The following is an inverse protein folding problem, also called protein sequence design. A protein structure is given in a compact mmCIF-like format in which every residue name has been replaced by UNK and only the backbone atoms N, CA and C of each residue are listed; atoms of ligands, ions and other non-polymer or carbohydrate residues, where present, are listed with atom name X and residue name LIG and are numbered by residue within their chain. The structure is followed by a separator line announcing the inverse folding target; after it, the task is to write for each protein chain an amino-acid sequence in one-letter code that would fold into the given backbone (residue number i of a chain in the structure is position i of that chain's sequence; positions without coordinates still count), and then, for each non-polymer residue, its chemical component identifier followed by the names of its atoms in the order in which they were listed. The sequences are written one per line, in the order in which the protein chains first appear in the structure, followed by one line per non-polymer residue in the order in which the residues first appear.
data_IF_744302356641
#
_entry.id   IF_744302356641
#
_cell.length_a   1.000
_cell.length_b   1.000
_cell.length_c   1.000
_cell.angle_alpha   90.00
_cell.angle_beta   90.00
_cell.angle_gamma   90.00
#
_symmetry.space_group_name_H-M   'P 1'
#
loop_
_entity.id
_entity.type
_entity.pdbx_description
1 polymer ?
#
# COMPACT_ATOMS: atom_id res chain seq x y z
N UNK A 1 -31.19 -36.32 43.43
CA UNK A 1 -29.70 -35.83 42.84
C UNK A 1 -28.85 -36.58 42.06
N UNK A 2 -28.96 -37.84 41.46
CA UNK A 2 -28.16 -38.39 40.63
C UNK A 2 -28.19 -38.26 38.90
N UNK A 3 -29.53 -37.59 38.42
CA UNK A 3 -29.69 -37.26 37.59
C UNK A 3 -28.87 -35.67 36.70
N UNK A 4 -29.12 -34.96 37.72
CA UNK A 4 -28.75 -33.98 37.66
C UNK A 4 -27.19 -33.22 37.30
N UNK A 5 -26.39 -34.49 37.65
CA UNK A 5 -25.21 -34.72 36.89
C UNK A 5 -25.00 -35.24 35.45
N UNK A 6 -26.01 -35.88 35.00
CA UNK A 6 -25.94 -36.14 34.10
C UNK A 6 -25.97 -35.79 32.62
N UNK A 7 -27.26 -34.46 32.98
CA UNK A 7 -27.41 -33.08 31.96
C UNK A 7 -25.87 -32.24 31.89
N UNK A 8 -25.31 -32.34 32.62
CA UNK A 8 -24.50 -31.47 32.62
C UNK A 8 -23.22 -31.75 31.99
N UNK A 9 -23.25 -33.10 31.63
CA UNK A 9 -21.49 -33.71 30.69
C UNK A 9 -21.94 -33.60 29.08
N UNK A 10 -23.44 -33.23 28.41
CA UNK A 10 -23.92 -33.34 27.18
C UNK A 10 -23.61 -31.83 26.95
N UNK A 11 -23.63 -30.66 27.67
CA UNK A 11 -23.15 -29.28 27.53
C UNK A 11 -21.86 -29.18 26.69
N UNK A 12 -20.52 -29.63 26.61
CA UNK A 12 -19.45 -30.11 27.07
C UNK A 12 -19.01 -30.11 25.53
N UNK A 13 -19.78 -30.76 24.63
CA UNK A 13 -19.20 -31.74 23.50
C UNK A 13 -19.80 -30.94 21.88
N UNK A 14 -20.45 -29.00 22.48
CA UNK A 14 -20.77 -28.56 21.27
C UNK A 14 -20.00 -27.58 20.61
N UNK A 15 -18.58 -27.86 21.03
CA UNK A 15 -17.95 -26.51 20.24
C UNK A 15 -16.59 -27.23 20.21
N UNK A 16 -16.90 -27.84 18.99
CA UNK A 16 -15.52 -28.23 18.21
C UNK A 16 -15.02 -27.11 17.46
N UNK A 17 -13.80 -26.68 17.09
CA UNK A 17 -13.13 -25.81 15.87
C UNK A 17 -13.85 -26.31 15.15
N UNK A 18 -14.95 -25.13 14.19
CA UNK A 18 -15.65 -25.00 13.51
C UNK A 18 -14.43 -24.90 12.13
N UNK A 19 -14.15 -25.78 11.32
CA UNK A 19 -12.91 -25.49 10.42
C UNK A 19 -13.58 -25.26 9.43
N UNK A 20 -12.84 -23.84 9.46
CA UNK A 20 -13.34 -22.93 8.51
C UNK A 20 -13.12 -22.89 7.00
N UNK A 21 -13.69 -23.24 5.93
CA UNK A 21 -13.66 -23.78 4.54
C UNK A 21 -13.62 -22.77 3.81
N UNK A 22 -13.13 -22.14 2.89
CA UNK A 22 -13.59 -20.53 2.01
C UNK A 22 -14.14 -21.39 1.13
N UNK A 23 -14.98 -20.45 0.92
CA UNK A 23 -16.43 -21.12 -0.65
C UNK A 23 -15.67 -20.42 -1.76
N UNK A 24 -15.45 -21.15 -2.93
CA UNK A 24 -15.32 -20.61 -3.80
C UNK A 24 -15.93 -20.63 -5.09
N UNK A 25 -16.87 -21.01 -4.79
CA UNK A 25 -18.04 -20.76 -6.21
C UNK A 25 -19.14 -19.85 -5.93
N UNK A 26 -18.62 -18.79 -5.18
CA UNK A 26 -19.43 -17.06 -5.82
C UNK A 26 -18.72 -16.55 -6.94
N UNK A 27 -20.10 -15.81 -7.08
CA UNK A 27 -19.65 -15.53 -8.28
C UNK A 27 -18.73 -14.04 -8.40
N UNK A 28 -18.70 -13.37 -7.40
CA UNK A 28 -18.29 -12.47 -7.03
C UNK A 28 -18.57 -11.79 -5.63
N UNK A 29 -17.01 -11.76 -5.13
CA UNK A 29 -16.75 -11.40 -3.77
C UNK A 29 -16.26 -9.94 -3.39
N UNK A 30 -15.92 -9.17 -2.63
CA UNK A 30 -15.16 -8.30 -2.13
C UNK A 30 -13.40 -9.16 -1.69
N UNK A 31 -12.51 -8.72 -2.29
CA UNK A 31 -11.06 -9.08 -2.50
C UNK A 31 -10.76 -8.31 -2.54
N UNK A 32 -9.26 -9.04 -3.22
CA UNK A 32 -7.69 -8.33 -3.54
C UNK A 32 -7.47 -8.63 -4.75
N UNK A 33 -7.25 -7.43 -5.65
CA UNK A 33 -6.39 -7.83 -7.13
C UNK A 33 -4.79 -7.42 -6.88
N UNK A 34 -3.68 -7.92 -7.30
CA UNK A 34 -2.64 -7.67 -7.72
C UNK A 34 -2.54 -6.93 -8.35
N UNK A 35 -1.44 -5.83 -8.06
CA UNK A 35 -1.15 -4.42 -8.77
C UNK A 35 0.68 -5.02 -9.45
N UNK A 36 0.23 -5.47 -10.61
CA UNK A 36 1.92 -5.50 -11.41
C UNK A 36 2.72 -4.45 -12.15
N UNK A 37 3.51 -4.47 -11.48
CA UNK A 37 4.84 -3.84 -12.31
C UNK A 37 6.26 -4.33 -12.89
N UNK A 38 6.72 -3.38 -13.80
CA UNK A 38 8.43 -4.17 -14.31
C UNK A 38 9.39 -3.56 -13.00
N UNK A 39 10.37 -4.41 -12.83
CA UNK A 39 11.34 -4.15 -11.86
C UNK A 39 11.79 -2.83 -12.53
N UNK A 40 11.91 -2.34 -13.24
CA UNK A 40 12.33 -0.93 -13.96
C UNK A 40 11.62 -0.12 -13.20
N UNK A 41 10.28 -0.13 -13.01
CA UNK A 41 9.34 0.97 -12.47
C UNK A 41 9.54 1.06 -10.73
N UNK A 42 10.92 0.66 -10.50
CA UNK A 42 11.18 0.77 -9.16
C UNK A 42 12.05 1.60 -8.53
N UNK A 43 12.33 2.84 -10.21
CA UNK A 43 13.52 3.56 -10.07
C UNK A 43 13.08 5.02 -9.66
N UNK A 44 13.45 5.75 -8.75
CA UNK A 44 13.35 7.24 -8.54
C UNK A 44 14.06 8.35 -9.71
N UNK A 45 13.11 8.71 -9.82
CA UNK A 45 13.53 10.03 -11.26
C UNK A 45 13.16 10.94 -10.65
N UNK A 46 14.07 12.31 -11.53
CA UNK A 46 13.76 13.52 -11.60
C UNK A 46 13.10 13.86 -12.88
N UNK A 47 11.93 14.34 -12.79
CA UNK A 47 11.23 15.08 -14.08
C UNK A 47 10.80 15.92 -13.97
N UNK A 48 10.20 16.88 -15.11
CA UNK A 48 10.06 18.00 -15.51
C UNK A 48 9.03 18.48 -14.68
N UNK A 49 8.66 19.42 -14.73
CA UNK A 49 7.17 19.93 -13.26
C UNK A 49 5.69 19.34 -14.11
N UNK A 50 4.65 18.59 -13.82
CA UNK A 50 3.35 18.51 -13.78
C UNK A 50 2.43 18.52 -13.46
N UNK A 51 1.27 18.63 -14.15
CA UNK A 51 -0.25 19.16 -13.15
C UNK A 51 -0.21 18.16 -12.35
N UNK A 52 -0.79 18.54 -11.16
CA UNK A 52 -1.56 17.37 -9.82
C UNK A 52 -2.62 16.30 -10.93
N UNK A 53 -3.13 15.42 -10.81
CA UNK A 53 -4.33 14.60 -11.09
C UNK A 53 -4.87 14.08 -10.31
N UNK A 54 -4.36 13.41 -9.09
CA UNK A 54 -4.71 12.35 -7.84
C UNK A 54 -3.96 13.21 -6.63
N UNK A 55 -4.18 14.17 -5.78
CA UNK A 55 -3.61 14.44 -4.56
C UNK A 55 -3.89 13.73 -3.16
N UNK A 56 -2.69 13.45 -2.94
CA UNK A 56 -2.61 12.61 -1.47
C UNK A 56 -2.28 13.22 -0.37
N UNK A 57 -0.97 13.20 0.52
CA UNK A 57 -0.63 14.08 1.56
C UNK A 57 0.22 15.38 1.03
N UNK A 58 0.26 16.72 1.77
CA UNK A 58 0.39 17.73 1.66
C UNK A 58 1.62 17.93 2.99
N UNK A 59 2.65 18.58 2.66
CA UNK A 59 3.33 19.02 3.82
C UNK A 59 3.94 20.20 2.95
N UNK A 60 4.06 21.36 4.39
CA UNK A 60 4.55 22.34 3.80
C UNK A 60 6.34 22.47 5.04
N UNK A 61 7.43 22.62 4.56
CA UNK A 61 8.65 22.75 5.07
C UNK A 61 9.73 23.23 4.44
N UNK A 62 10.06 24.51 5.66
CA UNK A 62 10.79 25.62 5.22
C UNK A 62 10.36 26.35 3.83
N UNK A 63 10.53 26.65 2.42
CA UNK A 63 9.87 27.05 1.77
C UNK A 63 9.51 26.31 0.56
N UNK A 64 9.01 24.91 1.04
CA UNK A 64 8.56 23.93 0.38
C UNK A 64 7.11 23.64 0.08
N UNK A 65 6.49 23.31 -0.64
CA UNK A 65 5.50 22.45 -0.58
C UNK A 65 5.34 21.35 -1.59
N UNK A 66 4.90 20.40 -0.76
CA UNK A 66 5.19 18.98 -1.08
C UNK A 66 3.84 18.28 -1.75
N UNK A 67 3.57 17.60 -2.30
CA UNK A 67 2.36 17.16 -2.58
C UNK A 67 2.32 16.10 -3.03
N UNK A 68 2.00 14.68 -2.65
CA UNK A 68 2.25 13.77 -3.05
C UNK A 68 0.98 13.27 -4.54
N UNK A 69 1.59 12.44 -5.42
CA UNK A 69 0.70 12.39 -6.29
C UNK A 69 0.56 10.87 -6.05
N UNK A 70 -0.91 10.16 -5.41
CA UNK A 70 -1.29 9.28 -5.16
C UNK A 70 -0.54 7.55 -6.23
N UNK A 71 0.21 6.94 -5.89
CA UNK A 71 0.44 5.50 -6.51
C UNK A 71 1.74 6.06 -7.36
N UNK A 72 2.47 7.73 -7.46
CA UNK A 72 3.21 7.89 -8.68
C UNK A 72 4.35 8.85 -8.23
N UNK A 73 4.35 9.52 -6.86
CA UNK A 73 4.99 10.16 -6.33
C UNK A 73 5.15 11.44 -5.90
N UNK A 74 6.04 12.60 -6.10
CA UNK A 74 6.04 13.80 -5.15
C UNK A 74 6.29 15.13 -6.45
N UNK A 75 5.14 16.10 -6.20
CA UNK A 75 5.47 17.41 -6.63
C UNK A 75 5.86 18.34 -5.45
N UNK A 76 7.35 18.68 -6.37
CA UNK A 76 8.03 19.55 -5.40
C UNK A 76 7.89 21.80 -6.08
N UNK A 77 7.16 22.08 -4.81
CA UNK A 77 6.67 23.45 -5.52
C UNK A 77 7.94 23.90 -4.53
N UNK A 78 8.41 25.41 -4.93
CA UNK A 78 8.75 26.23 -3.95
C UNK A 78 7.52 27.20 -3.83
N UNK A 79 7.69 27.58 -2.31
CA UNK A 79 6.24 27.89 -1.69
C UNK A 79 7.16 29.36 -0.95
N UNK A 80 8.03 30.20 -1.71
CA UNK A 80 8.56 31.17 -0.43
C UNK A 80 7.85 32.12 -0.74
N UNK A 81 6.61 32.63 -1.83
CA UNK A 81 5.28 33.20 -1.65
C UNK A 81 4.26 32.25 -1.40
N UNK A 82 3.29 31.98 -0.36
CA UNK A 82 1.91 31.02 -0.19
C UNK A 82 1.22 31.76 -1.25
N UNK A 83 1.11 33.05 -1.34
CA UNK A 83 -0.16 33.17 -2.47
C UNK A 83 0.30 33.12 -4.37
N UNK A 84 1.30 32.41 -3.74
CA UNK A 84 2.12 31.96 -5.81
C UNK A 84 2.82 31.15 -5.25
N UNK A 85 2.39 29.89 -5.14
CA UNK A 85 3.52 28.40 -5.12
C UNK A 85 3.89 28.13 -6.55
N UNK A 86 5.37 28.07 -7.06
CA UNK A 86 5.93 27.63 -8.47
C UNK A 86 6.21 26.03 -8.58
N UNK A 87 5.56 24.79 -9.61
CA UNK A 87 6.11 23.81 -9.31
C UNK A 87 7.25 23.70 -10.01
N UNK A 88 7.95 23.33 -8.94
CA UNK A 88 9.60 23.16 -10.18
C UNK A 88 9.87 21.67 -10.37
N UNK A 89 9.78 21.10 -9.96
CA UNK A 89 9.90 19.85 -10.57
C UNK A 89 8.56 18.40 -10.10
N UNK A 90 8.67 17.18 -10.51
CA UNK A 90 8.22 16.26 -10.27
C UNK A 90 9.33 14.65 -9.95
N UNK A 91 9.19 14.13 -9.08
CA UNK A 91 9.92 13.04 -8.46
C UNK A 91 9.09 11.65 -8.47
N UNK A 92 9.49 11.31 -9.44
CA UNK A 92 9.06 9.75 -9.43
C UNK A 92 9.10 8.69 -8.50
N UNK A 93 8.05 8.12 -7.35
CA UNK A 93 8.37 7.47 -6.61
C UNK A 93 7.19 6.78 -7.15
N UNK A 94 7.46 5.35 -8.07
CA UNK A 94 5.69 4.49 -8.07
C UNK A 94 5.75 3.32 -6.75
N UNK A 95 4.44 3.35 -6.63
CA UNK A 95 3.71 2.88 -5.45
C UNK A 95 3.84 3.98 -4.21
N UNK A 96 4.07 4.96 -4.20
CA UNK A 96 4.19 6.34 -3.29
C UNK A 96 2.59 6.38 -3.05
N UNK A 97 1.61 6.11 -1.76
CA UNK A 97 0.46 6.08 -1.61
C UNK A 97 0.67 7.22 -0.28
N UNK A 98 1.75 7.04 1.10
CA UNK A 98 2.04 7.91 2.15
C UNK A 98 3.42 8.07 2.15
N UNK A 99 3.42 8.68 3.21
CA UNK A 99 4.44 10.21 3.17
C UNK A 99 4.29 10.46 4.52
N UNK A 100 5.30 10.99 5.23
CA UNK A 100 5.55 11.32 6.46
C UNK A 100 6.92 12.41 6.30
N UNK A 101 6.59 13.39 6.92
CA UNK A 101 8.38 14.27 7.45
C UNK A 101 8.12 14.29 8.64
N UNK A 102 9.75 14.10 8.59
CA UNK A 102 10.29 15.07 10.63
C UNK A 102 11.42 15.22 10.38
N UNK A 103 11.94 16.44 10.85
CA UNK A 103 13.63 16.64 11.26
C UNK A 103 13.93 16.97 9.79
N UNK A 104 13.45 17.20 8.67
CA UNK A 104 13.80 17.50 7.43
C UNK A 104 14.10 16.37 6.78
N UNK A 105 13.66 15.02 6.62
CA UNK A 105 13.71 14.17 5.92
C UNK A 105 12.12 13.31 5.50
N UNK A 106 11.65 13.43 4.62
CA UNK A 106 10.49 13.16 4.09
C UNK A 106 10.84 11.41 3.78
N UNK A 107 10.10 10.86 4.79
CA UNK A 107 9.76 9.34 4.27
C UNK A 107 8.50 9.43 3.53
N UNK A 108 8.62 8.11 2.18
CA UNK A 108 7.81 8.10 1.41
C UNK A 108 7.71 6.10 1.15
N UNK A 109 6.64 6.14 1.23
CA UNK A 109 6.78 4.38 0.80
C UNK A 109 7.05 4.21 -0.99
N UNK A 110 7.66 3.35 -1.45
CA UNK A 110 7.86 2.94 -2.49
C UNK A 110 7.65 1.53 -2.95
N UNK A 111 6.43 1.33 -2.98
CA UNK A 111 5.98 0.02 -2.89
C UNK A 111 6.23 -0.57 -1.50
N UNK A 112 7.05 -1.86 -1.06
CA UNK A 112 7.49 -1.93 0.30
C UNK A 112 8.49 -2.03 0.71
N UNK A 113 9.02 -0.73 0.15
CA UNK A 113 10.28 -0.56 0.41
C UNK A 113 9.89 0.83 1.37
N UNK A 114 10.72 1.34 2.32
CA UNK A 114 10.74 2.74 3.18
C UNK A 114 11.60 3.68 2.34
N UNK A 115 12.07 4.59 2.01
CA UNK A 115 12.58 5.39 1.32
C UNK A 115 12.52 7.07 2.52
N UNK A 116 13.78 6.65 2.91
CA UNK A 116 14.13 8.53 3.51
C UNK A 116 14.31 9.39 2.52
N UNK A 117 14.37 10.21 2.30
CA UNK A 117 14.91 11.59 1.32
C UNK A 117 15.01 12.97 2.06
N UNK A 118 15.91 13.41 1.04
CA UNK A 118 16.11 14.78 1.47
C UNK A 118 15.86 15.43 -0.03
N UNK A 119 15.14 16.19 0.40
CA UNK A 119 14.34 17.34 -0.21
C UNK A 119 14.79 18.45 -0.60
N UNK A 120 15.17 19.67 -1.55
CA UNK A 120 15.39 21.11 -1.46
C UNK A 120 14.51 21.43 -3.15
N UNK A 121 14.63 22.97 -2.85
CA UNK A 121 13.89 23.86 -4.28
C UNK A 121 14.42 22.84 -5.72
N UNK A 122 15.44 22.18 -5.61
CA UNK A 122 16.01 22.07 -7.28
C UNK A 122 16.66 20.68 -6.79
N UNK A 123 16.72 19.65 -6.06
CA UNK A 123 16.96 18.58 -6.21
C UNK A 123 16.40 17.53 -4.98
N UNK A 124 16.11 16.32 -5.05
CA UNK A 124 16.08 15.02 -4.19
C UNK A 124 17.03 14.19 -4.30
N UNK A 125 17.67 13.84 -2.58
CA UNK A 125 18.59 12.92 -2.64
C UNK A 125 17.55 11.84 -1.60
N UNK A 126 18.10 10.44 -2.52
CA UNK A 126 17.84 9.18 -1.92
C UNK A 126 19.11 9.09 -0.09
N UNK A 127 18.24 9.17 0.97
CA UNK A 127 19.90 9.18 2.03
C UNK A 127 19.46 7.67 2.30
N UNK A 128 18.28 7.24 2.47
CA UNK A 128 18.56 5.39 2.40
C UNK A 128 17.08 5.17 2.07
N UNK A 129 17.21 3.98 1.41
CA UNK A 129 16.29 2.75 1.30
C UNK A 129 16.26 1.80 2.07
N UNK A 130 15.10 1.31 2.81
CA UNK A 130 14.83 -0.09 3.37
C UNK A 130 13.94 -0.65 2.63
N UNK A 131 14.70 -2.07 2.41
CA UNK A 131 13.74 -2.94 1.66
C UNK A 131 12.99 -3.90 2.54
N UNK A 132 11.77 -4.42 1.85
CA UNK A 132 10.85 -5.05 2.31
C UNK A 132 10.30 -4.89 3.92
N UNK A 133 10.34 -3.97 4.23
CA UNK A 133 9.70 -2.92 5.29
C UNK A 133 8.55 -2.69 5.66
N UNK A 134 7.45 -2.87 4.71
CA UNK A 134 6.27 -2.28 5.03
C UNK A 134 5.50 -3.52 5.26
N UNK A 135 5.70 -4.74 4.88
CA UNK A 135 5.54 -6.10 5.39
C UNK A 135 4.33 -6.81 4.12
N UNK A 136 4.41 -5.53 3.16
CA UNK A 136 3.85 -6.44 1.84
C UNK A 136 4.71 -7.92 1.32
N UNK A 137 3.99 -8.14 1.15
CA UNK A 137 4.47 -9.81 0.37
C UNK A 137 3.30 -10.07 -1.05
N UNK A 138 4.36 -10.42 -2.10
CA UNK A 138 3.63 -10.15 -3.81
C UNK A 138 2.81 -11.85 -3.66
N UNK A 139 2.99 -12.20 -2.53
CA UNK A 139 1.98 -13.69 -2.82
C UNK A 139 0.70 -13.69 -2.39
N UNK A 140 0.36 -12.78 -1.21
CA UNK A 140 -0.68 -12.26 -0.43
C UNK A 140 -1.28 -11.28 0.07
N UNK A 141 -2.27 -10.64 0.10
CA UNK A 141 -2.61 -9.07 1.00
C UNK A 141 -2.15 -9.28 2.47
N UNK A 142 -2.08 -8.19 2.55
CA UNK A 142 -1.36 -8.24 4.22
C UNK A 142 -2.94 -8.43 5.31
N UNK A 143 -3.97 -8.26 4.73
CA UNK A 143 -5.52 -8.96 5.50
C UNK A 143 -5.47 -10.50 5.75
N UNK A 144 -5.81 -10.76 6.60
CA UNK A 144 -6.16 -12.47 6.89
C UNK A 144 -7.76 -12.65 7.02
N UNK A 145 -8.21 -13.44 6.76
CA UNK A 145 -9.41 -14.34 6.37
C UNK A 145 -10.07 -13.46 4.79
N UNK A 146 -9.12 -13.22 4.07
CA UNK A 146 -9.96 -12.41 2.89
C UNK A 146 -10.00 -13.41 1.71
N UNK A 147 -10.26 -13.50 0.30
CA UNK A 147 -10.53 -13.50 -0.82
C UNK A 147 -9.31 -12.46 -1.80
N UNK A 148 -8.23 -13.38 -2.68
CA UNK A 148 -7.64 -12.44 -3.85
C UNK A 148 -7.54 -13.01 -5.07
N UNK A 149 -7.20 -12.76 -5.80
CA UNK A 149 -7.08 -13.14 -7.10
C UNK A 149 -5.47 -13.36 -7.26
N UNK A 150 -5.24 -14.69 -7.53
CA UNK A 150 -4.48 -15.62 -7.27
C UNK A 150 -3.23 -14.75 -8.54
N UNK A 151 -1.76 -14.83 -7.79
CA UNK A 151 -1.06 -13.86 -8.71
C UNK A 151 -0.96 -14.59 -10.35
N UNK A 152 -0.56 -14.47 -11.30
CA UNK A 152 -0.16 -14.92 -12.60
C UNK A 152 0.91 -14.54 -13.10
N UNK A 153 1.86 -15.96 -13.02
CA UNK A 153 3.25 -15.52 -13.92
C UNK A 153 3.07 -15.07 -15.23
N UNK A 154 4.11 -14.07 -15.18
CA UNK A 154 4.25 -13.30 -16.58
C UNK A 154 3.23 -11.54 -16.64
N UNK A 155 2.92 -11.19 -15.42
CA UNK A 155 2.31 -10.23 -15.23
C UNK A 155 3.10 -8.90 -14.92
N UNK A 156 3.82 -9.20 -14.49
CA UNK A 156 5.16 -8.24 -13.69
C UNK A 156 5.19 -8.70 -12.68
N UNK A 157 6.60 -7.98 -11.80
CA UNK A 157 5.99 -8.23 -10.12
C UNK A 157 4.89 -7.48 -9.54
N UNK A 158 4.73 -8.46 -8.75
CA UNK A 158 3.36 -8.01 -8.02
C UNK A 158 4.12 -6.88 -6.64
N UNK A 159 3.31 -5.41 -6.66
CA UNK A 159 3.90 -4.64 -6.54
C UNK A 159 2.84 -3.63 -5.12
N UNK A 160 1.97 -4.17 -5.24
CA UNK A 160 0.70 -3.72 -4.04
C UNK A 160 -0.63 -5.05 -4.23
N UNK A 161 -2.01 -4.81 -3.49
CA UNK A 161 -3.48 -5.56 -3.46
C UNK A 161 -3.73 -3.99 -3.56
N UNK A 162 -4.78 -4.17 -4.49
CA UNK A 162 -6.07 -3.21 -5.14
C UNK A 162 -7.47 -4.04 -4.19
N UNK A 163 -7.93 -3.34 -2.96
CA UNK A 163 -9.49 -4.41 -2.57
C UNK A 163 -10.41 -3.54 -3.63
N UNK A 164 -11.14 -4.66 -4.10
CA UNK A 164 -11.88 -4.54 -5.10
C UNK A 164 -12.98 -5.63 -5.51
N UNK A 165 -13.67 -5.30 -6.47
CA UNK A 165 -14.69 -6.50 -6.55
C UNK A 165 -13.89 -7.49 -7.07
N UNK A 166 -14.24 -9.02 -7.48
CA UNK A 166 -13.45 -9.92 -7.70
C UNK A 166 -14.01 -10.74 -7.86
N UNK A 167 -14.22 -11.38 -9.61
CA UNK A 167 -15.20 -12.25 -10.09
C UNK A 167 -14.53 -13.71 -9.55
N UNK A 168 -14.93 -14.62 -9.44
CA UNK A 168 -14.90 -16.45 -9.09
C UNK A 168 -13.31 -16.41 -8.44
N UNK A 169 -13.85 -16.17 -7.32
CA UNK A 169 -12.02 -16.09 -6.71
C UNK A 169 -11.62 -17.66 -6.15
N UNK A 170 -10.26 -17.52 -6.68
CA UNK A 170 -9.53 -19.22 -6.34
C UNK A 170 -8.87 -18.65 -5.03
N UNK A 171 -8.00 -18.14 -4.71
CA UNK A 171 -7.19 -17.66 -3.42
C UNK A 171 -7.69 -16.96 -2.34
N UNK A 172 -7.34 -17.45 -1.20
CA UNK A 172 -8.06 -17.08 0.26
C UNK A 172 -6.37 -17.27 1.06
N UNK A 173 -6.41 -16.22 1.69
CA UNK A 173 -5.91 -16.06 2.81
C UNK A 173 -6.56 -16.02 4.20
N UNK A 174 -6.31 -17.22 5.01
CA UNK A 174 -6.74 -17.50 6.38
C UNK A 174 -5.98 -16.77 7.18
#
# INVERSE_FOLDING_TARGET
MRYTLLLLSMLVLACGPDDFHPDFNQESTMGFRPIYADSSELNIGLESARNIVSAGKIYSYGNLLLVNEVGKGLHVYDNTDPRKPVNKFFVTIPGNHDMAMKDGVLYADNYDDLLALQVSSDTVIVLKRLEDVIGFTAEFPSQNNVYFECVEEGKGIVVGWEQTMIEKPKCYKP
#
